data_IF_479531877948
#
_entry.id   IF_479531877948
#
_cell.length_a   1.000
_cell.length_b   1.000
_cell.length_c   1.000
_cell.angle_alpha   90.00
_cell.angle_beta   90.00
_cell.angle_gamma   90.00
#
_symmetry.space_group_name_H-M   'P 1'
#
loop_
_entity.id
_entity.type
_entity.pdbx_description
1 polymer ?
#
# COMPACT_ATOMS: atom_id res chain seq x y z
N UNK A 1 -22.08 -63.16 59.53
CA UNK A 1 -22.19 -62.08 58.06
C UNK A 1 -21.18 -62.07 57.27
N UNK A 2 -21.85 -61.90 56.47
CA UNK A 2 -21.39 -62.01 54.58
C UNK A 2 -21.62 -60.76 54.12
N UNK A 3 -20.47 -60.23 53.91
CA UNK A 3 -20.19 -58.68 53.25
C UNK A 3 -20.25 -58.83 51.90
N UNK A 4 -21.79 -58.35 51.10
CA UNK A 4 -21.63 -58.16 49.66
C UNK A 4 -20.64 -56.98 49.50
N UNK A 5 -19.71 -57.01 48.92
CA UNK A 5 -19.00 -56.21 48.06
C UNK A 5 -19.52 -56.13 46.77
N UNK A 6 -20.39 -54.63 46.51
CA UNK A 6 -20.62 -54.30 45.04
C UNK A 6 -19.41 -53.36 44.39
N UNK A 7 -19.12 -54.40 43.67
CA UNK A 7 -17.98 -53.65 42.53
C UNK A 7 -18.74 -52.77 41.20
N UNK A 8 -19.18 -51.52 41.64
CA UNK A 8 -19.81 -50.56 40.73
C UNK A 8 -18.69 -50.70 39.50
N UNK A 9 -18.68 -51.16 38.60
CA UNK A 9 -18.30 -51.02 36.84
C UNK A 9 -18.41 -49.54 36.43
N UNK A 10 -17.74 -48.86 36.65
CA UNK A 10 -17.60 -47.31 36.27
C UNK A 10 -17.58 -47.53 34.63
N UNK A 11 -18.52 -48.05 33.60
CA UNK A 11 -18.34 -47.41 32.31
C UNK A 11 -17.84 -46.46 32.32
N UNK A 12 -16.53 -46.05 31.84
CA UNK A 12 -16.11 -44.93 31.05
C UNK A 12 -16.99 -44.35 29.94
N UNK A 13 -17.81 -43.32 30.24
CA UNK A 13 -18.49 -43.13 28.80
C UNK A 13 -17.24 -42.66 27.74
N UNK A 14 -17.15 -43.23 26.86
CA UNK A 14 -16.44 -42.81 25.10
C UNK A 14 -16.62 -41.60 25.18
N UNK A 15 -15.86 -40.53 25.57
CA UNK A 15 -15.24 -39.12 25.59
C UNK A 15 -15.07 -38.59 24.31
N UNK A 16 -14.60 -39.99 23.32
CA UNK A 16 -14.66 -39.65 21.61
C UNK A 16 -15.39 -38.94 21.07
N UNK A 17 -16.51 -39.14 21.43
CA UNK A 17 -17.99 -38.63 20.47
C UNK A 17 -18.46 -36.91 20.82
N UNK A 18 -17.57 -36.28 21.68
CA UNK A 18 -17.60 -34.87 22.30
C UNK A 18 -16.74 -34.28 22.10
N UNK A 19 -15.61 -34.67 21.11
CA UNK A 19 -14.37 -34.12 20.97
C UNK A 19 -14.96 -33.36 20.23
N UNK A 20 -14.51 -31.74 20.20
CA UNK A 20 -15.30 -30.28 19.45
C UNK A 20 -14.42 -31.13 17.73
N UNK A 21 -12.95 -31.56 17.78
CA UNK A 21 -12.91 -31.98 16.37
C UNK A 21 -14.04 -33.04 15.72
N UNK A 22 -14.84 -33.93 16.10
CA UNK A 22 -15.77 -34.79 15.63
C UNK A 22 -17.12 -33.83 15.22
N UNK A 23 -17.25 -32.48 15.51
CA UNK A 23 -18.07 -32.01 15.57
C UNK A 23 -18.11 -30.81 14.38
N UNK A 24 -17.39 -30.77 14.50
CA UNK A 24 -16.93 -29.20 13.13
C UNK A 24 -16.74 -30.24 11.84
N UNK A 25 -17.82 -30.16 10.70
CA UNK A 25 -17.20 -30.52 9.18
C UNK A 25 -15.59 -30.28 8.86
N UNK A 26 -15.07 -31.75 8.62
CA UNK A 26 -13.53 -31.19 7.66
C UNK A 26 -12.93 -30.23 7.33
N UNK A 27 -14.02 -29.50 6.00
CA UNK A 27 -14.33 -28.68 5.46
C UNK A 27 -13.80 -27.19 6.24
N UNK A 28 -14.32 -27.13 7.44
CA UNK A 28 -14.13 -26.02 8.30
C UNK A 28 -13.16 -26.39 9.71
N UNK A 29 -11.88 -27.56 9.17
CA UNK A 29 -10.65 -27.74 10.11
C UNK A 29 -9.75 -27.01 9.69
N UNK A 30 -9.33 -26.66 8.34
CA UNK A 30 -8.62 -25.21 7.84
C UNK A 30 -9.10 -24.58 6.81
N UNK A 31 -9.43 -23.23 6.69
CA UNK A 31 -9.83 -22.46 5.83
C UNK A 31 -9.10 -21.46 5.74
N UNK A 32 -8.93 -20.97 4.15
CA UNK A 32 -8.22 -20.17 3.64
C UNK A 32 -8.81 -18.73 3.15
N UNK A 33 -8.31 -17.64 3.75
CA UNK A 33 -9.15 -16.54 3.53
C UNK A 33 -7.82 -15.10 3.12
N UNK A 34 -8.29 -14.16 2.46
CA UNK A 34 -7.69 -13.00 2.16
C UNK A 34 -8.46 -11.95 3.38
N UNK A 35 -7.01 -11.57 4.71
CA UNK A 35 -7.48 -10.70 5.74
C UNK A 35 -8.51 -9.48 5.45
N UNK A 36 -7.68 -8.36 4.05
CA UNK A 36 -8.53 -7.26 3.44
C UNK A 36 -8.85 -7.98 2.25
N UNK A 37 -10.02 -8.76 2.14
CA UNK A 37 -10.81 -8.92 0.89
C UNK A 37 -12.00 -7.61 0.89
N UNK A 38 -12.34 -8.11 -0.27
CA UNK A 38 -13.47 -7.02 -1.46
C UNK A 38 -12.98 -6.08 -2.08
N UNK A 39 -13.18 -4.90 -2.20
CA UNK A 39 -12.87 -4.17 -2.99
C UNK A 39 -12.11 -3.23 -2.34
N UNK A 40 -10.61 -2.55 -2.46
CA UNK A 40 -9.89 -1.86 -1.91
C UNK A 40 -9.46 -0.87 -3.03
N UNK A 41 -9.92 0.44 -2.77
CA UNK A 41 -9.21 1.54 -3.20
C UNK A 41 -7.97 1.88 -2.83
N UNK A 42 -7.06 1.87 -4.31
CA UNK A 42 -5.31 2.15 -4.27
C UNK A 42 -4.96 3.13 -5.03
N UNK A 43 -4.57 4.36 -4.52
CA UNK A 43 -3.94 5.83 -4.75
C UNK A 43 -2.65 5.66 -5.36
N UNK A 44 -2.24 5.29 -6.21
CA UNK A 44 -0.95 5.43 -6.68
C UNK A 44 0.51 6.62 -6.70
N UNK A 45 1.36 6.34 -6.20
CA UNK A 45 2.29 7.57 -6.77
C UNK A 45 3.34 7.49 -7.22
N UNK A 46 3.06 8.62 -8.35
CA UNK A 46 4.45 8.68 -9.39
C UNK A 46 5.64 9.52 -9.25
N UNK A 47 6.89 8.56 -8.67
CA UNK A 47 8.16 8.88 -7.75
C UNK A 47 8.97 8.34 -8.49
N UNK A 48 8.69 7.77 -10.04
CA UNK A 48 9.33 7.02 -10.99
C UNK A 48 10.15 5.71 -10.14
N UNK A 49 9.82 5.42 -8.93
CA UNK A 49 9.46 3.69 -8.73
C UNK A 49 8.43 3.22 -8.30
N UNK A 50 8.34 1.94 -8.47
CA UNK A 50 7.25 0.77 -8.45
C UNK A 50 6.96 0.96 -7.30
N UNK A 51 5.30 1.20 -7.36
CA UNK A 51 4.38 1.27 -6.07
C UNK A 51 3.82 -0.41 -5.23
N UNK A 52 4.39 -0.66 -3.81
CA UNK A 52 3.83 -1.87 -3.45
C UNK A 52 3.16 -1.60 -2.78
N UNK A 53 1.66 -2.86 -3.19
CA UNK A 53 0.57 -3.53 -2.07
C UNK A 53 0.90 -4.57 -1.51
N UNK A 54 0.33 -4.69 -0.34
CA UNK A 54 0.87 -5.66 0.63
C UNK A 54 -0.66 -6.52 1.38
N UNK A 55 -0.81 -7.36 0.48
CA UNK A 55 -1.87 -8.03 1.33
C UNK A 55 -1.22 -9.72 1.92
N UNK A 56 -2.23 -10.24 2.76
CA UNK A 56 -2.07 -11.09 3.64
C UNK A 56 -3.37 -12.49 3.47
N UNK A 57 -2.90 -13.84 2.98
CA UNK A 57 -3.57 -15.51 3.35
C UNK A 57 -3.38 -15.63 4.05
N UNK A 58 -4.66 -15.66 5.49
CA UNK A 58 -4.47 -16.53 6.65
C UNK A 58 -5.24 -18.16 6.27
N UNK A 59 -4.89 -18.67 7.42
CA UNK A 59 -4.94 -20.08 7.55
C UNK A 59 -5.86 -19.92 8.86
N UNK A 60 -7.07 -20.05 8.81
CA UNK A 60 -7.96 -20.56 10.18
C UNK A 60 -8.42 -21.75 9.92
N UNK A 61 -9.39 -22.16 10.94
CA UNK A 61 -10.16 -23.17 10.70
C UNK A 61 -10.46 -23.84 12.44
N UNK A 62 -10.74 -24.89 12.81
CA UNK A 62 -11.16 -25.38 13.98
C UNK A 62 -9.40 -26.25 14.55
N UNK A 63 -8.46 -26.63 13.04
CA UNK A 63 -7.16 -27.53 13.68
C UNK A 63 -6.72 -26.81 12.78
N UNK A 64 -5.94 -25.23 12.47
CA UNK A 64 -4.85 -24.60 12.64
C UNK A 64 -3.42 -25.20 12.00
N UNK A 65 -3.46 -26.24 13.22
CA UNK A 65 -2.22 -27.23 12.97
C UNK A 65 -2.28 -27.82 11.45
N UNK A 66 -3.23 -27.95 11.09
CA UNK A 66 -3.13 -29.12 9.40
C UNK A 66 -2.06 -28.12 8.36
N UNK A 67 -1.50 -28.76 7.52
CA UNK A 67 -0.96 -28.01 6.34
C UNK A 67 -2.00 -27.91 5.16
N UNK A 68 -1.74 -26.37 4.59
CA UNK A 68 -2.34 -26.18 3.85
C UNK A 68 -1.86 -25.14 2.29
N UNK A 69 -2.32 -25.41 1.43
CA UNK A 69 -1.82 -24.67 -0.08
C UNK A 69 -2.94 -23.92 -0.34
N UNK A 70 -2.77 -22.80 -1.09
CA UNK A 70 -3.45 -21.58 -2.10
C UNK A 70 -2.75 -21.41 -3.54
N UNK A 71 -3.33 -21.18 -4.15
CA UNK A 71 -2.97 -20.26 -5.73
C UNK A 71 -4.04 -19.08 -5.46
N UNK A 72 -3.37 -18.24 -5.67
CA UNK A 72 -3.93 -17.01 -6.29
C UNK A 72 -4.04 -16.98 -7.59
N UNK A 73 -4.93 -16.29 -8.19
CA UNK A 73 -5.48 -16.26 -9.44
C UNK A 73 -6.04 -14.97 -9.56
N UNK A 74 -6.07 -14.37 -11.04
CA UNK A 74 -6.53 -13.66 -11.28
C UNK A 74 -7.86 -13.40 -12.34
N UNK A 75 -8.37 -12.76 -12.59
CA UNK A 75 -9.94 -12.76 -13.61
C UNK A 75 -9.90 -12.11 -14.25
N UNK A 76 -9.96 -12.84 -15.56
CA UNK A 76 -10.09 -12.35 -16.74
C UNK A 76 -11.13 -11.05 -16.87
N UNK A 77 -10.78 -10.06 -17.96
CA UNK A 77 -11.74 -9.26 -18.15
C UNK A 77 -12.67 -9.99 -18.99
N UNK A 78 -13.13 -10.99 -19.23
CA UNK A 78 -14.68 -11.67 -19.78
C UNK A 78 -14.99 -11.80 -18.33
N UNK A 79 -14.46 -12.52 -17.41
CA UNK A 79 -14.84 -12.48 -15.84
C UNK A 79 -15.56 -10.78 -15.42
N UNK A 80 -14.53 -10.32 -15.31
CA UNK A 80 -14.79 -8.94 -14.63
C UNK A 80 -16.11 -8.36 -15.49
N UNK A 81 -16.16 -8.39 -16.49
CA UNK A 81 -17.13 -7.84 -17.02
C UNK A 81 -18.52 -8.55 -16.92
N UNK A 82 -18.45 -10.00 -16.44
CA UNK A 82 -19.59 -10.86 -16.33
C UNK A 82 -20.09 -10.61 -14.76
N UNK A 83 -19.28 -10.47 -14.15
CA UNK A 83 -19.21 -10.19 -12.45
C UNK A 83 -19.77 -8.95 -12.02
N UNK A 84 -19.14 -7.57 -12.53
CA UNK A 84 -18.59 -6.44 -11.70
C UNK A 84 -19.17 -5.40 -13.17
N UNK A 85 -19.32 -5.40 -13.91
CA UNK A 85 -19.67 -4.83 -15.51
C UNK A 85 -18.71 -4.28 -16.21
N UNK A 86 -19.01 -3.70 -17.37
CA UNK A 86 -18.71 -3.48 -18.82
C UNK A 86 -17.52 -2.05 -18.20
N UNK A 87 -17.41 -1.41 -17.10
CA UNK A 87 -16.83 -0.16 -16.91
C UNK A 87 -15.70 -0.72 -16.36
N UNK A 88 -15.20 -1.61 -15.85
CA UNK A 88 -14.15 -2.06 -15.71
C UNK A 88 -12.75 -2.80 -16.73
N UNK A 89 -11.57 -2.04 -16.15
CA UNK A 89 -10.64 -2.53 -17.21
C UNK A 89 -9.38 -3.67 -16.11
N UNK A 90 -8.97 -4.87 -16.81
CA UNK A 90 -7.84 -5.38 -16.26
C UNK A 90 -6.82 -4.91 -15.81
N UNK A 91 -6.11 -4.93 -15.07
CA UNK A 91 -4.73 -4.47 -15.61
C UNK A 91 -4.05 -5.18 -16.25
N UNK A 92 -2.70 -5.14 -17.41
CA UNK A 92 -2.67 -5.87 -18.17
C UNK A 92 -1.32 -6.62 -16.82
N UNK A 93 -0.68 -7.71 -17.58
CA UNK A 93 -0.04 -8.38 -16.85
C UNK A 93 1.25 -8.09 -16.25
N UNK A 94 2.24 -6.95 -17.78
CA UNK A 94 2.94 -6.66 -17.73
C UNK A 94 3.20 -4.97 -17.07
N UNK A 95 1.99 -4.51 -16.35
CA UNK A 95 2.09 -3.67 -15.35
C UNK A 95 2.24 -3.98 -14.01
N UNK A 96 2.37 -4.92 -13.76
CA UNK A 96 2.42 -5.23 -12.80
C UNK A 96 3.44 -6.98 -12.32
N UNK A 97 3.78 -6.81 -11.24
CA UNK A 97 4.24 -8.16 -10.62
C UNK A 97 3.82 -8.47 -9.42
N UNK A 98 3.99 -9.80 -8.97
CA UNK A 98 3.64 -10.57 -7.62
C UNK A 98 4.90 -11.34 -7.26
N UNK A 99 5.43 -11.33 -6.14
CA UNK A 99 6.10 -12.03 -5.63
C UNK A 99 6.17 -13.63 -5.49
N UNK A 100 4.80 -14.22 -5.29
CA UNK A 100 4.40 -15.45 -5.27
C UNK A 100 2.99 -15.27 -5.72
N UNK A 101 2.85 -16.21 -6.31
CA UNK A 101 1.47 -16.93 -7.06
C UNK A 101 0.68 -18.19 -6.08
N UNK A 102 2.11 -19.08 -5.28
CA UNK A 102 1.30 -20.02 -4.52
C UNK A 102 1.93 -20.21 -3.20
N UNK A 103 0.96 -20.24 -2.24
CA UNK A 103 1.24 -20.05 -0.72
C UNK A 103 0.90 -21.37 -0.11
N UNK A 104 2.15 -22.06 0.55
CA UNK A 104 2.18 -23.36 1.14
C UNK A 104 2.53 -23.32 2.80
N UNK A 105 1.37 -23.51 3.57
CA UNK A 105 1.09 -23.56 4.43
C UNK A 105 1.89 -24.37 5.66
N UNK A 106 2.90 -24.30 6.54
CA UNK A 106 3.32 -25.30 7.38
C UNK A 106 2.25 -25.65 8.55
N UNK A 107 2.59 -26.76 9.28
CA UNK A 107 1.65 -26.51 10.64
C UNK A 107 1.38 -25.20 11.20
N UNK A 108 2.80 -24.37 11.84
CA UNK A 108 2.75 -23.66 12.43
C UNK A 108 2.48 -22.03 11.85
N UNK A 109 2.49 -22.27 10.62
CA UNK A 109 2.15 -21.02 9.88
C UNK A 109 0.77 -20.37 9.56
N UNK A 110 0.44 -19.13 9.88
CA UNK A 110 -1.02 -18.85 9.95
C UNK A 110 -1.33 -17.70 9.46
N UNK A 111 -0.72 -17.33 9.09
CA UNK A 111 -0.49 -16.33 7.68
C UNK A 111 0.98 -16.42 7.05
N UNK A 112 0.27 -15.56 5.75
CA UNK A 112 1.62 -15.61 4.56
C UNK A 112 1.33 -14.39 3.75
N UNK A 113 2.35 -13.17 3.91
CA UNK A 113 2.26 -11.77 2.79
C UNK A 113 2.15 -11.71 1.52
N UNK A 114 2.09 -11.67 0.88
CA UNK A 114 2.06 -11.74 -1.04
C UNK A 114 2.20 -10.03 -0.98
N UNK A 115 3.23 -9.44 -1.81
CA UNK A 115 3.65 -8.20 -2.25
C UNK A 115 3.09 -8.15 -3.62
N UNK A 116 2.60 -6.97 -4.27
CA UNK A 116 2.13 -6.71 -5.56
C UNK A 116 3.05 -5.59 -5.95
N UNK A 117 4.20 -5.53 -6.71
CA UNK A 117 4.46 -4.43 -7.27
C UNK A 117 3.77 -3.67 -8.86
N UNK A 118 3.43 -2.25 -8.46
CA UNK A 118 2.93 -1.55 -9.48
C UNK A 118 3.60 -0.55 -10.77
N UNK A 119 3.64 -0.73 -11.76
CA UNK A 119 4.13 0.07 -12.45
C UNK A 119 3.19 1.63 -12.78
N UNK A 120 3.74 2.34 -11.99
CA UNK A 120 2.68 4.03 -12.10
C UNK A 120 2.91 4.48 -12.97
N UNK A 121 3.98 4.45 -14.03
CA UNK A 121 4.26 5.39 -15.28
C UNK A 121 3.47 4.59 -16.65
N UNK A 122 3.13 3.10 -16.18
CA UNK A 122 2.02 2.13 -17.38
C UNK A 122 0.60 2.42 -17.04
N UNK A 123 0.62 2.44 -15.50
CA UNK A 123 -0.88 2.93 -15.07
C UNK A 123 -1.28 3.87 -15.37
N UNK A 124 -0.47 4.67 -15.25
CA UNK A 124 -1.38 6.54 -15.36
C UNK A 124 -1.43 6.59 -16.85
N UNK A 125 -0.56 6.28 -18.08
CA UNK A 125 -0.45 6.55 -18.79
C UNK A 125 -1.42 5.52 -19.79
N UNK A 126 -1.96 4.49 -19.28
CA UNK A 126 -3.36 3.73 -19.68
C UNK A 126 -4.58 4.29 -19.26
N UNK A 127 -4.80 5.28 -18.12
CA UNK A 127 -5.68 6.30 -17.63
C UNK A 127 -5.92 6.92 -18.23
N UNK A 128 -4.59 8.06 -18.28
CA UNK A 128 -4.67 9.36 -19.28
C UNK A 128 -5.47 8.79 -20.62
N UNK A 129 -4.89 7.57 -21.38
CA UNK A 129 -5.67 7.14 -22.72
C UNK A 129 -7.34 6.70 -22.57
N UNK A 130 -7.17 6.37 -21.73
CA UNK A 130 -8.46 5.87 -21.13
C UNK A 130 -9.28 6.54 -20.10
N UNK A 131 -9.46 8.11 -19.80
CA UNK A 131 -10.49 8.38 -18.72
C UNK A 131 -11.69 7.96 -18.45
N UNK A 132 -12.16 7.22 -19.19
CA UNK A 132 -13.73 6.47 -18.76
C UNK A 132 -13.46 5.41 -17.79
N UNK A 133 -12.41 4.51 -18.40
CA UNK A 133 -11.83 3.07 -17.70
C UNK A 133 -11.70 3.51 -16.45
N UNK A 134 -11.62 2.46 -15.34
CA UNK A 134 -11.73 2.29 -14.47
C UNK A 134 -10.43 0.64 -14.06
N UNK A 135 -9.56 1.26 -14.13
CA UNK A 135 -8.60 -0.01 -13.98
C UNK A 135 -8.40 -0.59 -12.80
N UNK A 136 -8.65 -1.83 -12.81
CA UNK A 136 -8.84 -3.46 -11.45
C UNK A 136 -7.72 -4.21 -11.73
N UNK A 137 -7.52 -4.62 -10.61
CA UNK A 137 -6.43 -6.14 -10.56
C UNK A 137 -7.54 -6.96 -9.34
N UNK A 138 -8.33 -7.91 -10.00
CA UNK A 138 -8.96 -8.68 -9.62
C UNK A 138 -8.95 -9.88 -9.13
N UNK A 139 -8.32 -10.26 -7.54
CA UNK A 139 -7.55 -11.30 -7.82
C UNK A 139 -8.33 -11.90 -6.27
N UNK A 140 -8.22 -13.54 -6.46
CA UNK A 140 -9.37 -14.68 -5.95
C UNK A 140 -8.22 -15.67 -5.52
N UNK A 141 -8.72 -16.55 -4.44
CA UNK A 141 -7.58 -17.77 -4.32
C UNK A 141 -8.65 -18.94 -4.41
N UNK A 142 -7.90 -19.66 -4.91
CA UNK A 142 -8.25 -20.93 -5.55
C UNK A 142 -7.67 -22.00 -4.81
N UNK A 143 -7.81 -23.63 -4.61
CA UNK A 143 -7.46 -24.47 -4.17
C UNK A 143 -7.90 -25.65 -4.63
N UNK A 144 -7.42 -27.10 -4.59
CA UNK A 144 -7.73 -27.95 -5.15
C UNK A 144 -7.77 -28.98 -3.91
N UNK A 145 -7.42 -28.35 -2.98
CA UNK A 145 -7.86 -29.83 -1.38
C UNK A 145 -7.91 -28.67 -0.44
N UNK A 146 -7.93 -27.57 -0.12
CA UNK A 146 -8.17 -26.93 0.98
C UNK A 146 -9.36 -26.10 0.74
N UNK A 147 -9.71 -25.47 1.42
CA UNK A 147 -11.69 -24.77 2.04
C UNK A 147 -10.88 -23.50 1.92
N UNK A 148 -11.48 -22.70 0.86
CA UNK A 148 -11.27 -21.52 0.48
C UNK A 148 -12.79 -20.40 1.33
N UNK A 149 -12.85 -19.64 2.04
CA UNK A 149 -13.87 -18.69 2.68
C UNK A 149 -14.50 -17.71 1.23
N UNK A 150 -15.65 -18.38 0.97
CA UNK A 150 -16.19 -17.52 -0.27
C UNK A 150 -16.28 -16.44 -0.18
N UNK A 151 -16.95 -16.10 0.99
CA UNK A 151 -17.23 -14.89 1.67
C UNK A 151 -15.30 -13.83 1.86
N UNK A 152 -14.42 -14.58 2.01
CA UNK A 152 -13.10 -13.66 2.12
C UNK A 152 -12.23 -14.34 0.87
N UNK A 153 -12.68 -14.99 -0.35
CA UNK A 153 -11.50 -15.35 -1.26
C UNK A 153 -11.57 -14.42 -2.15
N UNK A 154 -12.41 -13.32 -2.61
CA UNK A 154 -11.45 -11.89 -3.36
C UNK A 154 -11.05 -10.70 -2.59
N UNK A 155 -9.99 -10.26 -3.70
CA UNK A 155 -9.18 -9.00 -3.22
C UNK A 155 -9.77 -8.10 -4.85
N UNK A 156 -10.26 -7.03 -5.02
CA UNK A 156 -10.71 -6.36 -6.00
C UNK A 156 -9.84 -5.01 -5.66
N UNK A 157 -8.53 -4.82 -6.08
CA UNK A 157 -8.09 -3.83 -6.12
C UNK A 157 -8.01 -2.62 -7.45
N UNK A 158 -9.43 -1.57 -6.91
CA UNK A 158 -8.89 -0.52 -8.07
C UNK A 158 -8.21 0.74 -7.72
N UNK A 159 -7.83 0.88 -8.91
CA UNK A 159 -7.00 2.08 -9.13
C UNK A 159 -7.86 3.41 -8.90
N UNK A 160 -8.06 4.19 -8.11
CA UNK A 160 -8.91 5.32 -8.02
C UNK A 160 -7.76 6.38 -8.50
N UNK A 161 -7.01 6.90 -8.25
CA UNK A 161 -5.96 7.92 -9.08
C UNK A 161 -4.26 7.29 -8.91
N UNK A 162 -3.44 8.31 -10.17
CA UNK A 162 -2.00 8.33 -10.05
C UNK A 162 -1.58 9.57 -10.33
N UNK A 163 -1.30 10.23 -8.55
CA UNK A 163 -0.53 11.17 -8.04
C UNK A 163 0.78 11.47 -8.39
N UNK A 164 1.26 13.02 -9.07
CA UNK A 164 2.71 12.59 -9.24
C UNK A 164 3.06 13.88 -8.31
N UNK A 165 3.44 14.00 -6.98
CA UNK A 165 3.69 14.60 -6.47
C UNK A 165 4.64 15.74 -6.60
N UNK A 166 4.71 16.85 -6.30
CA UNK A 166 5.81 18.11 -6.52
C UNK A 166 6.00 18.63 -5.29
N UNK A 167 7.29 18.81 -5.27
CA UNK A 167 7.96 19.52 -4.44
C UNK A 167 7.47 21.39 -4.43
N UNK A 168 7.53 22.03 -3.23
CA UNK A 168 7.41 23.59 -3.92
C UNK A 168 7.38 24.59 -2.60
N UNK A 169 7.78 25.60 -2.84
CA UNK A 169 7.84 26.87 -1.67
C UNK A 169 6.25 26.77 -0.97
N UNK A 170 6.14 26.44 0.46
CA UNK A 170 4.87 27.09 0.82
C UNK A 170 4.26 28.45 1.15
N UNK A 171 5.50 29.36 0.39
CA UNK A 171 5.05 30.70 0.26
C UNK A 171 6.18 31.27 -0.82
N UNK A 172 5.57 31.31 -1.99
CA UNK A 172 6.00 31.46 -3.25
C UNK A 172 5.68 33.35 -3.33
N UNK A 173 5.07 34.31 -2.46
CA UNK A 173 5.46 35.68 -2.53
C UNK A 173 7.07 36.26 -2.19
N UNK A 174 7.41 37.20 -2.92
CA UNK A 174 8.45 38.11 -2.54
C UNK A 174 8.15 38.21 -1.01
N UNK A 175 9.16 37.69 -0.38
CA UNK A 175 9.18 37.85 1.37
C UNK A 175 10.68 39.03 1.16
N UNK A 176 10.05 40.62 1.88
CA UNK A 176 11.11 41.24 2.12
C UNK A 176 11.72 41.14 3.78
N UNK A 177 13.00 40.83 3.81
CA UNK A 177 13.94 41.07 4.74
C UNK A 177 14.38 42.34 4.90
N UNK A 178 14.56 42.69 6.33
CA UNK A 178 15.06 44.01 6.83
C UNK A 178 16.37 43.37 7.56
N UNK A 179 17.75 44.13 7.29
CA UNK A 179 18.62 43.31 7.43
C UNK A 179 18.94 44.58 8.67
N UNK A 180 19.57 44.37 9.78
CA UNK A 180 19.82 45.30 10.72
C UNK A 180 21.22 45.52 10.88
N UNK A 181 22.09 46.03 10.71
CA UNK A 181 23.26 46.32 10.69
C UNK A 181 23.82 46.50 12.40
N UNK A 182 24.92 45.89 12.26
CA UNK A 182 26.12 45.45 13.01
C UNK A 182 25.49 44.01 13.97
N UNK A 183 24.73 43.06 13.35
CA UNK A 183 24.50 41.45 12.97
C UNK A 183 25.25 41.02 12.24
N UNK A 184 26.15 39.91 12.56
CA UNK A 184 27.31 39.42 11.56
C UNK A 184 26.28 38.38 11.00
N UNK A 185 25.30 37.66 11.68
CA UNK A 185 24.18 36.59 10.55
C UNK A 185 23.06 37.23 10.64
N UNK A 186 22.13 37.04 10.12
CA UNK A 186 20.74 36.78 10.31
C UNK A 186 19.77 35.41 9.60
N UNK A 187 19.48 34.93 10.12
CA UNK A 187 18.43 33.68 9.75
C UNK A 187 17.17 33.72 8.95
N UNK A 188 16.92 33.02 8.39
CA UNK A 188 14.96 32.99 7.60
C UNK A 188 15.22 31.44 7.05
N UNK A 189 13.89 31.29 7.83
CA UNK A 189 13.40 30.39 7.43
C UNK A 189 11.96 29.76 6.11
N UNK A 190 12.23 29.13 5.50
CA UNK A 190 11.67 29.23 4.00
C UNK A 190 10.99 27.89 4.20
N UNK A 191 9.60 27.97 3.98
CA UNK A 191 9.04 26.27 4.18
C UNK A 191 9.10 26.33 2.96
N UNK A 192 9.11 24.66 2.70
CA UNK A 192 8.81 23.85 1.14
C UNK A 192 7.78 22.78 1.16
N UNK A 193 7.13 22.06 1.04
CA UNK A 193 6.61 20.59 0.71
C UNK A 193 6.06 20.06 -0.46
N UNK A 194 5.36 19.07 -0.12
CA UNK A 194 4.62 18.17 -1.22
C UNK A 194 3.26 18.25 -1.24
N UNK A 195 2.81 18.90 -2.46
CA UNK A 195 1.44 18.98 -2.85
C UNK A 195 0.20 17.61 -2.34
N UNK A 196 1.07 16.71 -2.12
CA UNK A 196 0.39 15.19 -1.70
C UNK A 196 0.68 14.68 -0.37
N UNK A 197 -0.10 13.90 0.43
CA UNK A 197 0.28 12.84 1.38
C UNK A 197 1.58 12.25 0.95
N UNK A 198 2.55 12.19 1.84
CA UNK A 198 3.40 11.29 1.66
C UNK A 198 3.33 10.12 2.80
N UNK A 199 4.04 8.78 2.01
CA UNK A 199 4.84 7.26 3.12
C UNK A 199 6.08 7.35 3.02
N UNK A 200 6.84 7.70 2.33
CA UNK A 200 8.44 8.26 2.24
C UNK A 200 8.94 9.00 2.22
N UNK A 201 10.01 9.04 2.95
CA UNK A 201 11.16 10.19 2.92
C UNK A 201 11.39 11.01 1.67
N UNK A 202 11.28 11.99 1.60
CA UNK A 202 11.58 13.11 -0.01
C UNK A 202 13.47 13.51 0.32
N UNK A 203 14.14 13.62 -0.48
CA UNK A 203 15.20 14.40 -0.57
C UNK A 203 14.95 15.27 -1.16
N UNK A 204 15.06 16.29 -1.08
CA UNK A 204 14.94 17.68 -1.25
C UNK A 204 16.15 18.58 -1.84
N UNK A 205 16.55 18.60 -3.28
CA UNK A 205 17.60 19.70 -3.72
C UNK A 205 16.94 21.51 -3.98
N UNK A 206 18.17 22.06 -3.15
CA UNK A 206 18.04 23.74 -3.53
C UNK A 206 18.93 24.08 -3.95
N UNK A 207 18.69 25.23 -5.15
CA UNK A 207 19.83 25.77 -5.67
C UNK A 207 19.45 27.43 -5.70
N UNK A 208 20.62 28.47 -5.77
CA UNK A 208 19.94 29.60 -6.26
C UNK A 208 19.83 29.16 -8.20
N UNK A 209 19.00 29.85 -8.57
CA UNK A 209 18.46 29.95 -9.83
C UNK A 209 18.31 31.25 -10.49
N UNK A 210 19.62 32.02 -11.10
CA UNK A 210 20.01 33.15 -12.11
C UNK A 210 19.07 33.43 -13.19
N UNK A 211 18.17 31.94 -14.12
CA UNK A 211 17.67 32.31 -15.25
C UNK A 211 16.08 33.28 -14.39
N UNK A 212 15.77 32.03 -13.83
CA UNK A 212 14.49 32.56 -12.84
C UNK A 212 14.41 33.96 -12.53
N UNK A 213 15.83 34.41 -11.92
CA UNK A 213 15.26 35.93 -11.30
C UNK A 213 15.42 36.78 -12.72
N UNK A 214 16.61 36.12 -13.61
CA UNK A 214 16.12 36.87 -14.70
C UNK A 214 14.74 37.34 -15.72
N UNK A 215 14.28 36.09 -15.84
CA UNK A 215 12.62 35.94 -15.85
C UNK A 215 11.53 36.50 -15.26
N UNK A 216 12.20 36.58 -14.02
CA UNK A 216 10.63 37.19 -12.82
C UNK A 216 11.15 38.83 -13.45
N UNK A 217 12.41 39.64 -12.95
CA UNK A 217 12.82 40.77 -13.58
C UNK A 217 12.00 41.41 -14.53
N UNK A 218 12.10 40.41 -15.79
CA UNK A 218 11.69 40.84 -17.44
C UNK A 218 10.16 41.11 -17.32
N UNK A 219 9.25 39.91 -16.35
CA UNK A 219 7.60 40.06 -16.10
C UNK A 219 7.20 40.77 -15.36
N UNK A 220 7.93 40.91 -14.85
CA UNK A 220 7.65 42.36 -13.66
C UNK A 220 7.69 44.03 -13.78
N UNK A 221 9.01 44.02 -14.66
CA UNK A 221 9.50 45.28 -15.05
C UNK A 221 10.12 45.70 -13.82
N UNK A 222 11.04 45.05 -12.52
CA UNK A 222 12.13 44.87 -11.84
C UNK A 222 13.12 44.92 -11.94
N UNK A 223 14.39 45.42 -11.11
CA UNK A 223 15.55 45.29 -11.27
C UNK A 223 16.39 44.19 -10.00
N UNK A 224 15.95 43.85 -9.68
CA UNK A 224 16.58 42.75 -8.99
C UNK A 224 17.50 41.79 -8.94
N UNK A 225 18.73 41.94 -8.00
CA UNK A 225 20.04 40.81 -8.29
C UNK A 225 20.27 40.11 -7.07
N UNK A 226 21.06 39.43 -7.39
CA UNK A 226 21.59 38.18 -7.09
C UNK A 226 22.23 38.67 -5.88
N UNK A 227 22.16 38.32 -4.33
CA UNK A 227 23.26 38.23 -3.77
C UNK A 227 24.43 37.92 -3.81
N UNK A 228 25.69 38.87 -3.76
CA UNK A 228 27.24 37.94 -3.87
C UNK A 228 26.92 36.67 -3.43
N UNK A 229 27.84 35.45 -3.81
CA UNK A 229 28.06 34.22 -3.50
C UNK A 229 29.18 34.63 -1.94
N UNK A 230 28.54 34.10 -1.03
CA UNK A 230 29.50 34.04 0.52
C UNK A 230 28.75 35.09 1.28
N UNK A 231 27.51 35.89 0.79
CA UNK A 231 26.83 37.24 1.65
C UNK A 231 25.49 35.86 2.26
N UNK A 232 25.30 34.79 1.66
CA UNK A 232 24.32 33.59 2.29
C UNK A 232 25.07 32.44 2.15
N UNK A 233 24.15 31.38 2.85
CA UNK A 233 24.22 30.13 3.08
C UNK A 233 23.06 29.36 3.35
N UNK A 234 22.81 28.33 2.36
CA UNK A 234 21.53 27.44 2.87
C UNK A 234 22.11 25.89 3.01
N UNK A 235 21.14 24.41 3.15
CA UNK A 235 21.84 23.57 3.42
C UNK A 235 21.04 22.94 2.20
N UNK A 236 22.14 23.11 0.46
CA UNK A 236 21.18 22.26 -0.84
C UNK A 236 20.33 21.09 -0.23
N UNK A 237 20.42 20.03 0.10
CA UNK A 237 19.93 19.04 0.23
C UNK A 237 19.41 18.85 1.76
N UNK A 238 18.08 19.00 2.12
CA UNK A 238 16.76 18.86 2.78
C UNK A 238 16.07 17.29 2.79
N UNK A 239 15.93 17.13 3.70
CA UNK A 239 15.13 15.56 3.57
C UNK A 239 13.01 16.31 4.29
N UNK A 240 12.24 16.05 3.38
CA UNK A 240 11.43 15.62 4.45
C UNK A 240 10.50 14.35 4.20
N UNK A 241 10.31 14.30 6.05
CA UNK A 241 10.46 12.94 6.70
C UNK A 241 9.19 12.15 5.97
N UNK A 242 8.87 10.95 6.01
CA UNK A 242 8.06 10.44 5.79
C UNK A 242 6.47 10.95 6.99
N UNK A 243 5.17 11.18 6.01
CA UNK A 243 4.61 11.49 6.93
C UNK A 243 4.05 12.70 7.13
N UNK A 244 5.52 13.54 6.39
CA UNK A 244 5.36 14.65 6.50
C UNK A 244 5.19 15.50 5.33
N UNK A 245 4.53 16.53 5.41
CA UNK A 245 3.78 17.27 3.66
C UNK A 245 4.51 18.17 3.90
N UNK A 246 5.05 18.99 5.11
CA UNK A 246 6.02 20.21 5.12
C UNK A 246 7.19 20.51 6.01
N UNK A 247 8.00 21.36 5.88
CA UNK A 247 9.32 21.34 6.87
C UNK A 247 9.59 22.56 5.86
N UNK A 248 10.47 23.35 7.15
CA UNK A 248 11.55 24.45 7.04
C UNK A 248 12.73 24.30 6.74
N UNK A 249 13.90 25.08 5.76
CA UNK A 249 15.00 24.65 4.83
C UNK A 249 15.97 26.22 5.84
#
# INVERSE_FOLDING_TARGET
GIACMAVLLLTACDESKYELENLVPDEYHKVLYINNSGMQDLTLYNTGELNTYAFSVYKGGSDPSLTASVEIAIHSQEEVDALYGVNYRVIPSDFYSMDTRRLDFASDERSKAVTLSLSTDLIGAAMEANPEATYVLPLYLTSEKDSVNADKSELFIRIADVLTPTVGFTNTDIQPLSYTYGFDTQSVEIGFGLDTDNNWEVECRFAVDPEYLSSYNGKHGTAYRLLPEGNYSFEEINLLPAGTTTTDL
#
